data_IF_335862853702
#
_entry.id   IF_335862853702
#
_cell.length_a   1.000
_cell.length_b   1.000
_cell.length_c   1.000
_cell.angle_alpha   90.00
_cell.angle_beta   90.00
_cell.angle_gamma   90.00
#
_symmetry.space_group_name_H-M   'P 1'
#
loop_
_entity.id
_entity.type
_entity.pdbx_description
1 polymer ?
#
# COMPACT_ATOMS: atom_id res chain seq x y z
N UNK A 1 7.40 14.66 -27.76
CA UNK A 1 8.19 14.72 -26.17
C UNK A 1 9.72 13.79 -26.62
N UNK A 2 10.47 13.91 -25.37
CA UNK A 2 11.56 13.05 -24.97
C UNK A 2 11.23 11.72 -24.24
N UNK A 3 12.14 10.50 -24.88
CA UNK A 3 12.41 9.72 -24.00
C UNK A 3 13.53 9.42 -22.95
N UNK A 4 13.00 8.95 -22.47
CA UNK A 4 14.79 8.78 -21.36
C UNK A 4 15.07 7.58 -21.63
N UNK A 5 16.12 7.83 -21.46
CA UNK A 5 17.05 6.43 -21.65
C UNK A 5 17.01 5.44 -20.08
N UNK A 6 16.29 6.35 -19.52
CA UNK A 6 16.12 5.20 -17.71
C UNK A 6 15.14 4.99 -17.44
N UNK A 7 14.68 3.77 -17.16
CA UNK A 7 13.39 3.06 -16.81
C UNK A 7 12.77 4.19 -16.05
N UNK A 8 11.56 4.16 -15.54
CA UNK A 8 11.39 4.60 -14.39
C UNK A 8 11.77 3.61 -12.71
N UNK A 9 11.65 3.97 -11.72
CA UNK A 9 12.50 3.74 -10.63
C UNK A 9 11.30 2.26 -10.06
N UNK A 10 10.13 2.50 -9.99
CA UNK A 10 9.13 1.48 -9.85
C UNK A 10 8.01 0.65 -10.47
N UNK A 11 7.70 0.14 -10.27
CA UNK A 11 6.62 -1.05 -11.35
C UNK A 11 5.39 -0.31 -11.42
N UNK A 12 4.89 -0.31 -10.25
CA UNK A 12 3.37 0.33 -9.61
C UNK A 12 3.07 1.05 -8.32
N UNK A 13 2.34 1.85 -8.49
CA UNK A 13 1.31 1.95 -7.33
C UNK A 13 0.39 1.30 -7.15
N UNK A 14 0.40 0.31 -6.35
CA UNK A 14 -0.54 -0.95 -5.82
C UNK A 14 -1.40 -0.99 -4.39
N UNK A 15 -1.23 0.24 -3.75
CA UNK A 15 -1.85 0.23 -2.38
C UNK A 15 -1.57 2.15 -2.16
N UNK A 16 -2.68 2.56 -1.70
CA UNK A 16 -2.21 3.72 -1.00
C UNK A 16 -3.45 3.22 0.37
N UNK A 17 -2.46 3.34 1.74
CA UNK A 17 -2.54 2.38 2.71
C UNK A 17 -2.84 4.03 3.69
N UNK A 18 -4.04 4.41 4.37
CA UNK A 18 -4.63 5.24 4.84
C UNK A 18 -5.29 5.21 6.42
N UNK A 19 -4.54 5.76 7.39
CA UNK A 19 -4.99 6.08 8.66
C UNK A 19 -6.13 6.39 8.92
N UNK A 20 -7.46 5.14 9.48
CA UNK A 20 -8.54 5.39 9.59
C UNK A 20 -8.63 5.18 11.18
N UNK A 21 -9.62 6.09 11.84
CA UNK A 21 -10.67 6.03 13.02
C UNK A 21 -11.26 5.38 13.28
N UNK A 22 -12.28 4.96 11.68
CA UNK A 22 -13.04 4.36 12.01
C UNK A 22 -13.23 3.84 10.07
N UNK A 23 -12.51 2.37 10.34
CA UNK A 23 -12.44 1.78 8.96
C UNK A 23 -13.89 1.33 8.13
N UNK A 24 -14.89 0.77 8.92
CA UNK A 24 -15.92 0.45 8.51
C UNK A 24 -16.99 1.48 7.91
N UNK A 25 -16.71 2.66 8.65
CA UNK A 25 -17.50 4.52 8.15
C UNK A 25 -17.09 4.91 6.97
N UNK A 26 -15.43 4.54 7.14
CA UNK A 26 -14.75 5.01 5.97
C UNK A 26 -14.86 4.30 4.38
N UNK A 27 -14.90 2.86 4.95
CA UNK A 27 -15.00 1.82 3.83
C UNK A 27 -16.74 2.46 3.13
N UNK A 28 -17.67 2.44 4.00
CA UNK A 28 -19.12 2.63 4.03
C UNK A 28 -19.37 3.85 2.65
N UNK A 29 -18.54 4.85 3.16
CA UNK A 29 -18.34 6.30 2.27
C UNK A 29 -18.17 6.16 1.16
N UNK A 30 -16.93 5.51 0.62
CA UNK A 30 -16.36 5.34 -0.17
C UNK A 30 -16.85 4.41 -1.27
N UNK A 31 -18.03 3.92 -0.87
CA UNK A 31 -18.89 2.49 -1.50
C UNK A 31 -19.70 2.65 -1.69
N UNK A 32 -20.67 3.70 -0.78
CA UNK A 32 -22.38 3.95 -1.03
C UNK A 32 -22.23 5.19 -1.66
N UNK A 33 -21.05 6.16 -1.20
CA UNK A 33 -21.45 7.80 -1.73
C UNK A 33 -20.63 7.60 -2.62
N UNK A 34 -18.81 7.02 -2.88
CA UNK A 34 -18.58 7.05 -4.22
C UNK A 34 -18.87 6.13 -5.41
N UNK A 35 -19.26 5.37 -4.80
CA UNK A 35 -19.38 4.77 -5.62
C UNK A 35 -18.47 2.97 -5.70
N UNK A 36 -17.39 3.36 -5.09
CA UNK A 36 -16.37 2.20 -5.03
C UNK A 36 -16.70 1.33 -4.93
N UNK A 37 -16.07 -0.55 -5.10
CA UNK A 37 -16.48 -1.40 -4.39
C UNK A 37 -15.39 -1.38 -3.50
N UNK A 38 -16.15 -2.66 -2.27
CA UNK A 38 -15.50 -3.51 -1.56
C UNK A 38 -14.50 -4.10 -2.06
N UNK A 39 -13.75 -4.54 -1.90
CA UNK A 39 -12.54 -5.43 -2.39
C UNK A 39 -12.79 -6.69 -0.77
N UNK A 40 -12.45 -6.11 0.19
CA UNK A 40 -12.71 -6.63 1.57
C UNK A 40 -12.79 -6.21 2.59
N UNK A 41 -12.88 -6.76 3.81
CA UNK A 41 -13.30 -6.08 5.25
C UNK A 41 -12.54 -6.92 6.15
N UNK A 42 -11.44 -6.60 6.73
CA UNK A 42 -10.89 -8.11 7.23
C UNK A 42 -10.52 -7.49 8.86
N UNK A 43 -11.01 -8.42 10.23
CA UNK A 43 -10.09 -7.81 11.49
C UNK A 43 -9.83 -9.05 12.05
N UNK A 44 -8.44 -9.03 12.45
CA UNK A 44 -7.60 -9.65 13.20
C UNK A 44 -6.92 -9.06 14.28
N UNK A 45 -6.90 -9.45 15.45
CA UNK A 45 -5.71 -9.18 16.58
C UNK A 45 -6.40 -7.51 17.16
N UNK A 46 -7.34 -7.35 16.99
CA UNK A 46 -8.12 -6.07 17.36
C UNK A 46 -7.80 -4.89 16.33
N UNK A 47 -7.12 -5.21 14.82
CA UNK A 47 -7.37 -4.11 14.18
C UNK A 47 -8.26 -4.71 12.64
N UNK A 48 -8.81 -3.73 12.09
CA UNK A 48 -9.55 -4.08 11.23
C UNK A 48 -8.72 -2.86 9.96
N UNK A 49 -8.74 -3.68 8.91
CA UNK A 49 -8.31 -3.21 7.18
C UNK A 49 -9.36 -3.73 6.17
N UNK A 50 -9.89 -2.02 5.25
CA UNK A 50 -10.78 -2.61 4.53
C UNK A 50 -9.90 -2.32 3.02
N UNK A 51 -10.49 -3.20 2.24
CA UNK A 51 -9.80 -2.59 0.82
C UNK A 51 -10.61 -2.09 0.16
N UNK A 52 -10.67 -0.91 -0.83
CA UNK A 52 -11.79 -0.10 -1.74
C UNK A 52 -11.20 -0.19 -2.80
N UNK A 53 -11.62 -0.32 -4.01
CA UNK A 53 -11.24 0.37 -5.69
C UNK A 53 -12.70 1.12 -6.03
N UNK A 54 -11.53 1.87 -6.45
CA UNK A 54 -12.33 3.31 -6.90
C UNK A 54 -12.37 3.33 -8.71
N UNK A 55 -11.23 3.01 -8.79
CA UNK A 55 -10.55 2.98 -10.62
C UNK A 55 -10.34 1.66 -10.94
N UNK A 56 -10.48 1.46 -12.26
CA UNK A 56 -10.28 0.17 -12.65
C UNK A 56 -9.01 0.41 -13.02
N UNK A 57 -8.33 -1.02 -12.94
CA UNK A 57 -6.26 -0.91 -12.65
C UNK A 57 -5.32 0.13 -11.85
N UNK A 58 -6.29 0.67 -11.06
CA UNK A 58 -5.74 1.60 -9.98
C UNK A 58 -5.57 1.05 -8.67
N UNK A 59 -4.81 1.87 -7.98
CA UNK A 59 -4.15 1.68 -6.70
C UNK A 59 -5.52 0.78 -5.61
N UNK A 60 -5.05 0.29 -4.95
CA UNK A 60 -6.32 -0.47 -4.27
C UNK A 60 -5.81 0.30 -2.67
N UNK A 61 -7.17 1.47 -2.07
CA UNK A 61 -6.95 2.24 -1.23
C UNK A 61 -7.04 1.30 -0.11
N UNK A 62 -6.29 0.99 1.00
CA UNK A 62 -6.56 0.30 1.93
C UNK A 62 -6.61 1.18 3.06
N UNK A 63 -8.01 1.41 4.13
CA UNK A 63 -8.30 1.89 5.52
C UNK A 63 -7.80 0.89 6.16
N UNK A 64 -6.93 1.27 7.70
CA UNK A 64 -6.75 0.85 8.72
C UNK A 64 -6.71 1.29 9.76
N UNK A 65 -6.70 0.65 10.80
CA UNK A 65 -6.48 1.63 12.24
C UNK A 65 -5.50 1.61 12.82
N UNK A 66 -4.67 0.87 12.49
CA UNK A 66 -3.49 0.46 13.20
C UNK A 66 -2.55 1.44 12.56
N UNK A 67 -2.67 2.21 11.65
CA UNK A 67 -1.44 3.00 10.89
C UNK A 67 -1.61 4.15 11.05
N UNK A 68 -0.75 4.93 12.06
CA UNK A 68 -0.44 5.91 12.65
C UNK A 68 -0.44 7.45 11.82
N UNK A 69 -0.61 8.15 12.99
CA UNK A 69 -0.68 9.69 11.97
C UNK A 69 -1.68 9.80 10.77
N UNK A 70 -1.71 10.74 10.19
CA UNK A 70 -2.84 11.06 9.48
C UNK A 70 -2.46 10.82 7.66
N UNK A 71 -0.99 10.65 7.25
CA UNK A 71 -0.91 10.67 6.17
C UNK A 71 -0.80 9.52 5.50
N UNK A 72 -1.36 9.22 4.26
CA UNK A 72 -1.20 8.23 3.34
C UNK A 72 0.02 7.29 3.57
N UNK A 73 0.24 5.92 3.24
CA UNK A 73 1.43 5.46 2.85
C UNK A 73 1.00 5.05 1.56
N UNK A 74 1.86 5.58 0.24
CA UNK A 74 2.52 5.13 -0.99
C UNK A 74 3.10 3.74 -0.70
N UNK A 75 2.09 2.99 -1.19
CA UNK A 75 2.80 1.27 -1.59
C UNK A 75 3.27 1.33 -2.68
N UNK A 76 4.63 1.42 -3.20
CA UNK A 76 5.10 0.74 -4.65
C UNK A 76 5.70 0.02 -4.97
N UNK A 77 5.50 -1.29 -6.11
CA UNK A 77 5.99 -2.55 -6.09
C UNK A 77 7.26 -2.29 -7.06
N UNK A 78 8.50 -2.95 -6.59
CA UNK A 78 9.05 -3.35 -7.51
C UNK A 78 9.41 -4.50 -7.34
N UNK A 79 10.80 -4.82 -8.69
CA UNK A 79 10.69 -6.36 -9.33
C UNK A 79 11.60 -7.00 -8.41
N UNK A 80 12.65 -6.54 -7.14
CA UNK A 80 13.61 -7.04 -6.46
C UNK A 80 14.37 -5.69 -5.41
N UNK A 81 13.47 -5.90 -4.24
CA UNK A 81 13.56 -4.94 -3.33
C UNK A 81 14.99 -4.84 -2.80
N UNK A 82 15.09 -6.09 -2.73
CA UNK A 82 16.98 -5.89 -2.37
C UNK A 82 17.74 -5.31 -3.35
N UNK A 83 17.68 -5.09 -4.47
CA UNK A 83 18.59 -4.34 -5.01
C UNK A 83 17.86 -2.88 -5.24
N UNK A 84 16.81 -2.86 -5.48
CA UNK A 84 15.82 -1.33 -5.14
C UNK A 84 16.64 -0.38 -4.12
N UNK A 85 16.90 -1.22 -2.97
CA UNK A 85 17.33 -0.84 -1.55
C UNK A 85 18.39 -0.33 -1.46
N UNK A 86 19.45 -1.05 -2.14
CA UNK A 86 20.83 -1.07 -2.20
C UNK A 86 21.24 0.05 -3.39
N UNK A 87 20.35 0.25 -4.32
CA UNK A 87 20.55 1.41 -5.34
C UNK A 87 20.15 3.01 -4.23
N UNK A 88 18.83 2.94 -3.67
CA UNK A 88 18.41 3.59 -2.66
C UNK A 88 19.73 4.75 -1.88
N UNK A 89 20.26 3.75 -1.25
CA UNK A 89 21.43 3.68 0.07
C UNK A 89 22.56 4.27 -1.02
N UNK A 90 23.19 4.09 -2.09
CA UNK A 90 23.88 5.25 -2.90
C UNK A 90 23.39 6.66 -2.92
N UNK A 91 22.57 6.49 -2.84
CA UNK A 91 21.57 8.13 -3.51
C UNK A 91 21.23 8.98 -1.83
N UNK A 92 22.01 8.34 -0.60
CA UNK A 92 21.73 8.97 0.61
C UNK A 92 20.69 8.61 1.56
N UNK A 93 19.70 7.59 0.60
CA UNK A 93 18.65 7.52 1.33
C UNK A 93 18.56 6.45 2.64
N UNK A 94 17.55 6.77 3.38
CA UNK A 94 17.89 5.93 4.79
C UNK A 94 16.39 5.53 4.88
N UNK A 95 16.44 4.09 5.62
CA UNK A 95 15.21 3.32 5.63
C UNK A 95 14.49 3.53 7.15
N UNK A 96 13.27 3.58 7.35
CA UNK A 96 12.79 3.08 8.48
C UNK A 96 12.42 2.13 9.64
N UNK A 97 12.14 1.77 8.76
CA UNK A 97 12.09 -0.71 9.37
C UNK A 97 11.76 -1.40 7.48
N UNK A 98 12.13 -2.27 7.70
CA UNK A 98 11.78 -3.95 6.81
C UNK A 98 11.13 -4.48 7.42
N UNK A 99 10.39 -5.23 6.69
CA UNK A 99 9.51 -6.42 7.56
C UNK A 99 8.87 -6.92 6.45
N UNK A 100 7.91 -8.28 7.16
CA UNK A 100 7.07 -8.77 6.42
C UNK A 100 5.62 -8.51 5.93
N UNK A 101 4.95 -8.77 5.09
CA UNK A 101 3.43 -8.41 4.58
C UNK A 101 3.40 -9.85 4.28
N UNK A 102 1.99 -10.19 4.15
CA UNK A 102 1.34 -11.10 3.10
C UNK A 102 2.02 -11.44 1.86
N UNK A 103 2.15 -10.31 1.22
CA UNK A 103 2.34 -10.32 -0.42
C UNK A 103 4.10 -10.44 -0.33
N UNK A 104 4.89 -10.13 0.48
CA UNK A 104 6.34 -10.33 0.40
C UNK A 104 6.88 -9.09 1.37
N UNK A 105 8.20 -8.94 1.06
CA UNK A 105 8.99 -8.26 1.72
C UNK A 105 8.94 -6.59 1.56
N UNK A 106 8.57 -6.00 2.65
CA UNK A 106 8.18 -4.45 1.94
C UNK A 106 8.91 -3.96 3.32
N UNK A 107 9.91 -2.35 2.81
CA UNK A 107 10.23 -1.47 3.56
C UNK A 107 10.06 0.04 3.34
N UNK A 108 9.93 0.73 4.72
CA UNK A 108 9.03 2.11 4.61
C UNK A 108 10.10 2.72 4.79
N UNK A 109 9.40 4.21 4.64
CA UNK A 109 10.23 5.39 5.05
C UNK A 109 9.74 6.64 4.71
N UNK A 110 10.11 7.76 5.03
CA UNK A 110 9.75 9.21 4.90
C UNK A 110 10.61 9.61 3.98
N UNK A 111 9.88 10.89 3.43
CA UNK A 111 11.04 11.59 2.55
C UNK A 111 11.42 13.16 3.23
N UNK A 112 12.27 13.84 3.28
CA UNK A 112 12.37 15.15 4.05
C UNK A 112 10.93 15.93 3.95
N UNK A 113 9.89 16.05 2.99
CA UNK A 113 8.76 16.73 2.86
C UNK A 113 7.52 15.54 3.85
N UNK A 114 8.32 14.40 4.44
CA UNK A 114 7.32 14.08 5.42
C UNK A 114 6.34 12.99 4.73
N UNK A 115 6.64 12.62 3.66
CA UNK A 115 5.67 11.80 2.49
C UNK A 115 5.88 10.83 2.87
N UNK A 116 5.12 9.62 3.41
CA UNK A 116 5.23 7.88 3.82
C UNK A 116 5.46 7.20 2.27
N UNK A 117 6.39 6.86 2.25
CA UNK A 117 6.53 5.78 1.39
C UNK A 117 6.59 4.55 1.78
N UNK A 118 6.44 3.02 0.92
CA UNK A 118 6.63 1.87 0.44
C UNK A 118 7.27 1.20 -0.29
N UNK A 119 7.83 0.72 0.19
CA UNK A 119 8.71 0.06 -1.54
C UNK A 119 8.19 -2.04 -1.11
N UNK A 120 8.19 -2.77 -1.67
CA UNK A 120 7.12 -3.77 -1.44
C UNK A 120 7.77 -5.18 -3.00
N UNK A 121 7.87 -6.02 -2.33
CA UNK A 121 8.16 -7.29 -3.49
C UNK A 121 7.25 -8.14 -3.66
N UNK A 122 6.52 -7.78 -4.47
CA UNK A 122 5.61 -9.11 -4.88
C UNK A 122 6.12 -10.70 -5.01
N UNK A 123 6.11 -11.16 -3.89
CA UNK A 123 6.81 -12.76 -3.76
C UNK A 123 5.85 -14.04 -3.44
N UNK A 124 4.12 -13.53 -2.97
CA UNK A 124 3.36 -14.40 -3.13
C UNK A 124 2.24 -13.48 -3.46
N UNK A 125 2.08 -13.56 -4.99
CA UNK A 125 0.83 -12.83 -5.58
C UNK A 125 -0.88 -13.43 -5.10
N UNK A 126 -0.71 -15.14 -4.98
CA UNK A 126 -1.71 -15.67 -3.82
C UNK A 126 -2.31 -15.17 -2.87
N UNK A 127 -1.36 -14.09 -2.34
CA UNK A 127 -1.78 -13.49 -0.99
C UNK A 127 -3.17 -12.87 -1.28
N UNK A 128 -3.18 -12.40 -1.97
CA UNK A 128 -4.78 -11.60 -2.36
C UNK A 128 -6.07 -12.50 -2.32
N UNK A 129 -5.76 -13.67 -2.51
CA UNK A 129 -6.86 -14.71 -3.07
C UNK A 129 -7.50 -15.04 -1.47
N UNK A 130 -6.95 -14.72 -0.06
CA UNK A 130 -7.13 -14.78 0.61
C UNK A 130 -7.86 -13.51 1.71
N UNK A 131 -7.74 -12.63 0.88
CA UNK A 131 -8.69 -11.12 1.43
C UNK A 131 -9.90 -10.68 0.27
N UNK A 132 -10.04 -11.26 -0.71
CA UNK A 132 -10.86 -11.49 -1.79
C UNK A 132 -12.03 -11.45 -1.50
N UNK A 133 -12.80 -10.70 -0.67
CA UNK A 133 -14.23 -10.83 -0.79
C UNK A 133 -14.85 -11.57 0.63
N UNK A 134 -14.06 -11.36 1.65
CA UNK A 134 -14.01 -11.72 2.61
C UNK A 134 -14.78 -10.20 3.41
N UNK A 135 -15.62 -10.79 4.12
CA UNK A 135 -16.26 -9.33 5.24
C UNK A 135 -16.36 -9.61 6.45
N UNK A 136 -15.71 -9.19 7.22
CA UNK A 136 -15.64 -9.61 9.09
C UNK A 136 -16.06 -8.56 9.67
N UNK A 137 -16.84 -7.43 8.96
CA UNK A 137 -17.21 -6.43 9.45
C UNK A 137 -18.40 -5.56 8.47
#
# INVERSE_FOLDING_TARGET
MLTSAMPLPFDGLDFIYSPSRDVKADAEYFTEVLGGRLAFAVESTGTRVAGVEVTEGGPLLLFADHVEGERPIFVYRVPDLSAALTELEGRGWEPEGTFEIPHGPICSFRTSGGHRVALYQLTRPEAGAHFDGRRDF
#
